data_IF_044491844597
#
_entry.id   IF_044491844597
#
_cell.length_a   1.000
_cell.length_b   1.000
_cell.length_c   1.000
_cell.angle_alpha   90.00
_cell.angle_beta   90.00
_cell.angle_gamma   90.00
#
_symmetry.space_group_name_H-M   'P 1'
#
loop_
_entity.id
_entity.type
_entity.pdbx_description
1 polymer ?
#
# COMPACT_ATOMS: atom_id res chain seq x y z
N UNK A 1 67.98 -8.51 -44.96
CA UNK A 1 68.54 -9.46 -45.44
C UNK A 1 67.70 -10.77 -44.86
N UNK A 2 67.02 -11.35 -46.38
CA UNK A 2 66.93 -11.62 -47.87
C UNK A 2 68.58 -11.76 -47.84
N UNK A 3 68.87 -12.89 -47.33
CA UNK A 3 70.03 -13.55 -48.11
C UNK A 3 70.47 -15.07 -47.65
N UNK A 4 69.87 -16.12 -47.97
CA UNK A 4 70.46 -17.40 -47.88
C UNK A 4 69.40 -18.28 -48.14
N UNK A 5 68.36 -18.57 -48.97
CA UNK A 5 68.28 -19.18 -50.43
C UNK A 5 69.82 -19.64 -50.64
N UNK A 6 69.83 -20.78 -51.19
CA UNK A 6 71.30 -21.32 -52.13
C UNK A 6 72.27 -22.00 -50.92
N UNK A 7 72.18 -23.15 -49.89
CA UNK A 7 72.78 -24.27 -49.58
C UNK A 7 72.17 -24.97 -50.22
N UNK A 8 72.79 -25.24 -51.67
CA UNK A 8 73.55 -26.65 -52.07
C UNK A 8 72.16 -27.52 -52.23
N UNK A 9 71.33 -27.41 -53.25
CA UNK A 9 71.19 -27.90 -54.57
C UNK A 9 72.78 -28.80 -54.80
N UNK A 10 72.37 -30.14 -55.11
CA UNK A 10 73.02 -31.24 -56.17
C UNK A 10 75.16 -31.38 -55.54
N UNK A 11 74.58 -32.56 -55.87
CA UNK A 11 75.81 -33.21 -55.07
C UNK A 11 75.79 -34.12 -53.86
N UNK A 12 74.92 -35.31 -53.87
CA UNK A 12 75.44 -36.61 -54.29
C UNK A 12 74.42 -37.58 -54.50
N UNK A 13 74.28 -37.33 -55.92
CA UNK A 13 73.55 -38.89 -56.36
C UNK A 13 75.07 -39.23 -56.25
N UNK A 14 74.92 -40.80 -56.34
CA UNK A 14 76.26 -41.55 -56.47
C UNK A 14 77.41 -42.26 -55.63
N UNK A 15 77.37 -43.09 -54.88
CA UNK A 15 77.51 -44.67 -55.70
C UNK A 15 76.54 -45.88 -54.50
N UNK A 16 75.69 -46.59 -55.85
CA UNK A 16 75.84 -47.92 -55.73
C UNK A 16 76.18 -49.08 -55.09
N UNK A 17 75.46 -50.34 -56.27
CA UNK A 17 75.09 -50.94 -56.50
C UNK A 17 73.61 -51.84 -56.06
N UNK A 18 72.71 -51.93 -57.18
CA UNK A 18 72.46 -53.16 -58.02
C UNK A 18 73.20 -54.61 -57.47
N UNK A 19 72.37 -55.53 -57.37
CA UNK A 19 71.58 -56.22 -58.02
C UNK A 19 70.63 -57.15 -57.36
N UNK A 20 68.81 -56.96 -57.98
CA UNK A 20 68.70 -58.74 -58.35
C UNK A 20 67.32 -58.57 -58.18
N UNK A 21 66.41 -58.22 -59.20
CA UNK A 21 64.81 -58.42 -59.22
C UNK A 21 64.61 -60.13 -59.41
N UNK A 22 63.81 -60.85 -58.52
CA UNK A 22 62.69 -62.22 -60.08
C UNK A 22 61.46 -62.48 -58.34
N UNK A 23 60.41 -62.36 -58.29
CA UNK A 23 59.80 -63.44 -58.16
C UNK A 23 59.17 -64.15 -57.06
N UNK A 24 58.33 -64.53 -56.36
CA UNK A 24 56.64 -64.30 -56.75
C UNK A 24 55.80 -64.88 -55.62
N UNK A 25 54.12 -64.72 -55.34
CA UNK A 25 52.80 -64.56 -54.35
C UNK A 25 53.02 -66.07 -53.72
N UNK A 26 52.07 -66.21 -53.37
CA UNK A 26 50.48 -66.55 -53.33
C UNK A 26 49.89 -67.16 -51.79
N UNK A 27 48.41 -66.72 -51.91
CA UNK A 27 47.39 -67.62 -50.76
C UNK A 27 47.00 -67.20 -49.42
N UNK A 28 45.77 -67.65 -49.18
CA UNK A 28 44.97 -66.59 -47.89
C UNK A 28 43.62 -67.99 -47.90
N UNK A 29 43.17 -68.26 -46.85
CA UNK A 29 41.90 -68.57 -46.37
C UNK A 29 41.55 -68.56 -44.73
N UNK A 30 40.42 -68.37 -44.45
CA UNK A 30 40.33 -67.94 -42.94
C UNK A 30 38.53 -68.74 -42.56
N UNK A 31 38.39 -68.75 -41.07
CA UNK A 31 37.42 -69.66 -40.97
C UNK A 31 35.99 -68.75 -39.87
N UNK A 32 34.83 -68.61 -39.47
CA UNK A 32 33.99 -67.50 -39.04
C UNK A 32 33.75 -68.36 -37.72
N UNK A 33 33.15 -67.71 -36.74
CA UNK A 33 32.01 -67.96 -35.61
C UNK A 33 30.66 -67.08 -35.92
N UNK A 34 29.67 -67.14 -35.26
CA UNK A 34 28.85 -65.77 -34.85
C UNK A 34 27.89 -66.13 -33.77
N UNK A 35 27.64 -65.09 -33.44
CA UNK A 35 26.19 -65.28 -31.92
C UNK A 35 25.50 -63.64 -31.53
N UNK A 36 24.80 -63.07 -31.12
CA UNK A 36 23.98 -62.40 -30.90
C UNK A 36 22.38 -61.90 -31.95
N UNK A 37 21.28 -61.38 -30.75
CA UNK A 37 20.22 -61.53 -32.11
C UNK A 37 20.53 -59.64 -32.31
N UNK A 38 20.49 -59.15 -33.94
CA UNK A 38 20.90 -57.93 -33.96
C UNK A 38 19.10 -57.35 -34.58
N UNK A 39 18.64 -57.31 -34.20
CA UNK A 39 16.76 -57.44 -34.56
C UNK A 39 16.56 -55.86 -34.02
N UNK A 40 16.60 -54.91 -35.16
CA UNK A 40 16.20 -53.29 -34.68
C UNK A 40 15.38 -53.11 -34.65
N UNK A 41 14.90 -52.23 -33.27
CA UNK A 41 13.59 -51.78 -32.97
C UNK A 41 12.65 -51.69 -34.09
N UNK A 42 11.24 -51.71 -33.87
CA UNK A 42 10.34 -51.93 -34.72
C UNK A 42 10.20 -50.12 -35.26
N UNK A 43 9.58 -50.12 -36.82
CA UNK A 43 9.89 -48.52 -37.55
C UNK A 43 8.69 -48.07 -36.69
N UNK A 44 9.06 -46.45 -36.27
CA UNK A 44 8.14 -45.71 -35.62
C UNK A 44 6.55 -46.00 -36.39
N UNK A 45 6.21 -45.73 -35.51
CA UNK A 45 4.45 -46.46 -36.46
C UNK A 45 3.87 -44.74 -37.18
N UNK A 46 4.48 -43.90 -36.87
CA UNK A 46 3.77 -42.39 -38.08
C UNK A 46 4.75 -42.38 -38.93
N UNK A 47 3.88 -42.57 -40.16
CA UNK A 47 4.36 -42.16 -41.20
C UNK A 47 4.79 -40.44 -41.89
N UNK A 48 3.85 -39.89 -40.96
CA UNK A 48 3.76 -38.54 -41.57
C UNK A 48 5.08 -38.11 -40.45
N UNK A 49 5.91 -36.65 -40.58
CA UNK A 49 6.01 -35.73 -40.35
C UNK A 49 6.54 -34.06 -40.44
N UNK A 50 7.42 -32.73 -39.50
CA UNK A 50 7.15 -32.27 -39.86
C UNK A 50 8.90 -32.07 -40.50
N UNK A 51 9.02 -31.28 -41.70
CA UNK A 51 10.35 -31.00 -42.16
C UNK A 51 10.96 -29.97 -41.41
N UNK A 52 12.45 -29.89 -41.52
CA UNK A 52 13.49 -28.88 -41.13
C UNK A 52 12.96 -27.69 -41.29
N UNK A 53 11.91 -27.26 -42.37
CA UNK A 53 12.10 -25.71 -43.08
C UNK A 53 10.67 -25.78 -41.87
N UNK A 54 9.73 -26.43 -41.65
CA UNK A 54 8.28 -26.29 -40.87
C UNK A 54 9.03 -26.07 -39.49
N UNK A 55 10.22 -26.48 -39.23
CA UNK A 55 10.42 -26.66 -37.95
C UNK A 55 11.49 -24.97 -37.19
N UNK A 56 11.94 -24.57 -38.26
CA UNK A 56 12.72 -23.58 -38.46
C UNK A 56 11.61 -22.27 -38.68
N UNK A 57 10.60 -22.62 -39.63
CA UNK A 57 9.75 -21.38 -39.74
C UNK A 57 8.65 -21.49 -38.56
N UNK A 58 9.03 -22.22 -37.53
CA UNK A 58 7.95 -22.19 -36.47
C UNK A 58 8.89 -21.53 -35.33
N UNK A 59 10.10 -21.87 -35.30
CA UNK A 59 10.96 -21.22 -34.29
C UNK A 59 11.06 -19.77 -34.60
N UNK A 60 11.38 -19.53 -35.67
CA UNK A 60 11.94 -17.68 -36.41
C UNK A 60 10.10 -17.08 -36.53
N UNK A 61 9.49 -17.41 -36.66
CA UNK A 61 8.40 -16.46 -37.34
C UNK A 61 6.94 -17.22 -36.42
N UNK A 62 6.86 -18.00 -35.65
CA UNK A 62 6.10 -19.17 -35.42
C UNK A 62 4.82 -19.67 -36.23
N UNK A 63 5.09 -19.59 -37.34
CA UNK A 63 4.30 -20.07 -38.72
C UNK A 63 3.82 -21.51 -38.41
N UNK A 64 2.56 -21.74 -38.61
CA UNK A 64 1.87 -23.09 -38.05
C UNK A 64 2.52 -23.90 -39.61
N UNK A 65 2.64 -25.35 -39.23
CA UNK A 65 3.06 -26.36 -40.62
C UNK A 65 2.17 -27.34 -40.35
N UNK A 66 1.73 -28.01 -41.44
CA UNK A 66 1.07 -29.54 -41.08
C UNK A 66 2.32 -30.71 -41.65
N UNK A 67 1.30 -31.92 -41.20
CA UNK A 67 2.87 -32.54 -41.20
C UNK A 67 2.60 -33.72 -42.23
N UNK A 68 3.39 -33.58 -42.95
CA UNK A 68 3.41 -34.30 -44.17
C UNK A 68 4.14 -35.91 -44.53
N UNK A 69 3.45 -36.71 -45.49
CA UNK A 69 4.25 -38.30 -45.64
C UNK A 69 5.85 -37.66 -46.23
N UNK A 70 6.57 -38.25 -45.94
CA UNK A 70 8.39 -38.16 -46.29
C UNK A 70 8.25 -38.91 -47.13
N UNK A 71 8.50 -38.27 -48.30
CA UNK A 71 8.52 -38.31 -50.11
C UNK A 71 10.09 -38.38 -50.26
N UNK A 72 10.91 -39.65 -50.76
CA UNK A 72 11.89 -39.66 -50.63
C UNK A 72 12.46 -38.68 -52.04
N UNK A 73 13.21 -37.53 -51.70
CA UNK A 73 13.50 -36.27 -53.09
C UNK A 73 14.33 -37.04 -54.22
N UNK A 74 14.14 -36.88 -55.13
CA UNK A 74 14.45 -37.38 -56.49
C UNK A 74 15.87 -36.88 -56.95
N UNK A 75 15.50 -35.71 -56.78
CA UNK A 75 17.25 -34.80 -56.70
C UNK A 75 17.65 -34.47 -55.12
N UNK A 76 19.51 -34.66 -55.39
CA UNK A 76 20.20 -33.85 -54.24
C UNK A 76 20.14 -32.92 -53.70
N UNK A 77 19.77 -32.33 -52.72
CA UNK A 77 19.48 -30.58 -52.47
C UNK A 77 20.95 -30.25 -53.07
N UNK A 78 20.50 -29.07 -53.90
CA UNK A 78 21.38 -27.72 -54.04
C UNK A 78 21.48 -27.05 -53.03
N UNK A 79 22.78 -26.49 -53.39
CA UNK A 79 23.37 -25.19 -52.83
C UNK A 79 22.40 -24.32 -52.03
N UNK A 80 21.79 -24.07 -51.01
CA UNK A 80 21.22 -22.95 -50.43
C UNK A 80 19.56 -22.93 -50.30
N UNK A 81 18.61 -24.29 -50.37
CA UNK A 81 17.64 -24.63 -50.61
C UNK A 81 17.14 -25.36 -49.13
N UNK A 82 17.96 -25.48 -48.22
CA UNK A 82 17.39 -26.01 -46.88
C UNK A 82 18.34 -25.71 -45.68
N UNK A 83 17.65 -25.12 -44.80
CA UNK A 83 17.89 -24.69 -43.19
C UNK A 83 18.56 -26.22 -43.05
N UNK A 84 19.93 -26.10 -42.46
CA UNK A 84 20.92 -26.70 -41.62
C UNK A 84 20.59 -27.12 -40.17
N UNK A 85 21.07 -27.93 -39.37
CA UNK A 85 21.21 -28.19 -37.62
C UNK A 85 21.62 -27.07 -37.17
N UNK A 86 22.31 -26.17 -37.90
CA UNK A 86 23.25 -25.10 -37.01
C UNK A 86 21.85 -24.14 -37.01
N UNK A 87 21.13 -24.15 -38.61
CA UNK A 87 20.76 -22.09 -38.87
C UNK A 87 19.50 -22.62 -37.69
N UNK A 88 18.69 -23.89 -37.49
CA UNK A 88 17.65 -24.78 -36.64
C UNK A 88 18.03 -24.10 -35.09
N UNK A 89 19.58 -24.17 -34.88
CA UNK A 89 20.15 -24.39 -33.48
C UNK A 89 20.14 -22.88 -33.24
N UNK A 90 20.40 -21.79 -34.53
CA UNK A 90 20.35 -20.31 -33.69
C UNK A 90 19.01 -20.00 -34.07
N UNK A 91 18.00 -20.01 -34.90
CA UNK A 91 16.45 -19.54 -34.59
C UNK A 91 15.61 -20.27 -33.35
N UNK A 92 16.50 -20.97 -32.07
CA UNK A 92 15.56 -21.13 -30.94
C UNK A 92 15.82 -20.24 -30.39
N UNK A 93 15.41 -19.11 -29.30
CA UNK A 93 15.48 -18.51 -28.86
C UNK A 93 16.17 -18.72 -27.44
N UNK A 94 17.23 -17.69 -27.02
CA UNK A 94 17.87 -18.09 -25.65
C UNK A 94 16.17 -17.65 -24.42
N UNK A 95 17.16 -18.63 -23.61
CA UNK A 95 16.23 -18.35 -21.87
C UNK A 95 15.90 -16.68 -21.66
N UNK A 96 14.44 -16.75 -21.72
CA UNK A 96 14.51 -14.94 -21.23
C UNK A 96 14.53 -14.77 -19.83
N UNK A 97 14.98 -13.87 -19.63
CA UNK A 97 14.94 -12.87 -18.24
C UNK A 97 14.00 -13.25 -17.22
N UNK A 98 13.82 -13.10 -15.68
CA UNK A 98 12.82 -12.32 -14.91
C UNK A 98 12.58 -11.28 -15.28
N UNK A 99 10.93 -11.29 -15.22
CA UNK A 99 10.66 -9.85 -15.73
C UNK A 99 10.44 -9.12 -14.66
N UNK A 100 11.57 -7.90 -14.42
CA UNK A 100 11.41 -6.96 -13.20
C UNK A 100 11.25 -5.64 -13.76
N UNK A 101 9.99 -5.23 -13.16
CA UNK A 101 9.76 -4.00 -13.28
C UNK A 101 9.97 -2.34 -12.47
N UNK A 102 10.52 -1.14 -12.96
CA UNK A 102 10.46 -0.08 -12.15
C UNK A 102 9.68 -0.12 -11.58
N UNK A 103 9.73 0.83 -9.76
CA UNK A 103 9.02 1.39 -9.62
C UNK A 103 8.14 2.83 -10.30
N UNK A 104 6.49 1.96 -10.00
CA UNK A 104 5.71 3.12 -10.54
C UNK A 104 5.42 3.07 -11.57
N UNK A 105 6.23 1.77 -13.00
CA UNK A 105 5.72 1.92 -14.47
C UNK A 105 4.27 1.40 -14.59
N UNK A 106 3.52 1.94 -15.77
CA UNK A 106 2.56 1.48 -15.72
C UNK A 106 2.80 0.54 -16.85
N UNK A 107 3.76 -0.20 -17.26
CA UNK A 107 4.14 -1.06 -18.55
C UNK A 107 5.02 -1.73 -18.04
N UNK A 108 5.04 -3.09 -18.54
CA UNK A 108 6.47 -3.64 -18.22
C UNK A 108 6.39 -4.45 -19.80
N UNK A 109 7.66 -4.38 -20.84
CA UNK A 109 7.95 -5.00 -21.83
C UNK A 109 8.62 -6.39 -21.45
N UNK A 110 7.89 -7.21 -22.20
CA UNK A 110 8.07 -9.13 -22.16
C UNK A 110 8.94 -9.36 -23.33
N UNK A 111 10.00 -9.92 -22.64
CA UNK A 111 11.08 -9.83 -24.02
C UNK A 111 10.97 -11.41 -24.84
N UNK A 112 11.32 -11.50 -25.82
CA UNK A 112 10.73 -13.18 -26.54
C UNK A 112 12.17 -13.64 -25.72
N UNK A 113 11.25 -14.86 -25.64
CA UNK A 113 11.88 -15.80 -25.32
C UNK A 113 11.30 -17.23 -24.88
N UNK A 114 12.26 -18.53 -24.38
CA UNK A 114 11.54 -19.57 -23.82
C UNK A 114 11.46 -19.45 -22.22
N UNK A 115 10.49 -19.30 -21.89
CA UNK A 115 10.09 -19.42 -20.24
C UNK A 115 9.74 -20.39 -19.33
N UNK A 116 10.85 -21.10 -18.42
CA UNK A 116 10.34 -22.01 -17.42
C UNK A 116 9.11 -21.77 -16.45
N UNK A 117 8.96 -20.62 -15.90
CA UNK A 117 8.02 -20.78 -14.98
C UNK A 117 7.27 -18.97 -15.42
N UNK A 118 6.18 -18.97 -15.34
CA UNK A 118 5.47 -18.09 -15.80
C UNK A 118 4.44 -17.11 -14.52
N UNK A 119 5.79 -17.01 -14.02
CA UNK A 119 5.53 -15.92 -12.70
C UNK A 119 5.84 -14.62 -13.14
N UNK A 120 4.98 -13.15 -12.56
CA UNK A 120 5.16 -11.71 -13.09
C UNK A 120 4.93 -11.34 -11.96
N UNK A 121 6.12 -10.43 -11.05
CA UNK A 121 5.82 -9.83 -9.74
C UNK A 121 6.08 -8.15 -9.90
N UNK A 122 4.63 -7.84 -9.61
CA UNK A 122 4.87 -5.90 -9.25
C UNK A 122 4.66 -6.02 -7.90
N UNK A 123 6.35 -4.78 -8.08
CA UNK A 123 6.58 -4.49 -6.43
C UNK A 123 6.32 -2.93 -6.07
N UNK A 124 5.98 -2.82 -5.43
CA UNK A 124 5.63 -1.23 -5.50
C UNK A 124 5.79 -1.18 -3.85
N UNK A 125 7.53 -0.51 -3.10
CA UNK A 125 7.59 -0.42 -1.87
C UNK A 125 6.69 0.46 -1.24
N UNK A 126 6.13 1.24 -1.49
CA UNK A 126 4.76 2.03 -0.61
C UNK A 126 3.74 1.09 -0.75
N UNK A 127 3.61 0.18 -1.32
CA UNK A 127 2.24 -0.34 -1.53
C UNK A 127 2.68 -1.32 0.26
N UNK A 128 2.75 -0.74 1.24
CA UNK A 128 2.63 -0.96 2.81
C UNK A 128 1.63 -0.47 3.54
N UNK A 129 1.38 -1.17 4.57
CA UNK A 129 -0.04 -1.12 5.07
C UNK A 129 -0.21 0.48 5.85
N UNK A 130 1.08 0.47 6.68
CA UNK A 130 1.15 1.73 7.06
C UNK A 130 1.20 2.90 5.91
N UNK A 131 1.25 3.22 5.01
CA UNK A 131 1.22 4.22 3.81
C UNK A 131 -0.92 4.24 3.21
N UNK A 132 -1.16 3.21 3.35
CA UNK A 132 -2.48 3.34 2.94
C UNK A 132 -3.09 3.28 4.59
N UNK A 133 -4.64 4.05 4.21
CA UNK A 133 -5.44 4.97 5.00
C UNK A 133 -6.21 4.10 5.44
N UNK A 134 -6.13 3.25 6.72
CA UNK A 134 -6.79 2.02 7.66
C UNK A 134 -8.23 2.00 7.27
N UNK A 135 -7.84 0.41 7.04
CA UNK A 135 -9.05 -0.41 6.52
C UNK A 135 -9.11 -0.63 4.60
N UNK A 136 -9.16 0.53 4.32
CA UNK A 136 -8.61 0.90 2.71
C UNK A 136 -7.90 -0.52 2.42
N UNK A 137 -8.58 -1.68 1.27
CA UNK A 137 -7.58 -3.10 0.27
C UNK A 137 -6.98 -2.01 -0.70
N UNK A 138 -5.90 -2.27 -0.82
CA UNK A 138 -4.63 -1.75 -1.71
C UNK A 138 -4.08 -3.23 -2.39
N UNK A 139 -4.53 -3.97 -3.44
CA UNK A 139 -4.46 -4.94 -4.17
C UNK A 139 -4.28 -6.25 -2.87
N UNK A 140 -5.34 -6.21 -1.94
CA UNK A 140 -5.12 -7.09 -0.94
C UNK A 140 -3.95 -6.54 0.20
N UNK A 141 -3.36 -5.44 0.19
CA UNK A 141 -2.90 -4.83 1.34
C UNK A 141 -3.65 -3.74 2.07
N UNK A 142 -4.10 -4.25 3.36
CA UNK A 142 -4.96 -3.45 4.08
C UNK A 142 -4.77 -2.36 4.90
N UNK A 143 -4.96 -0.86 4.66
CA UNK A 143 -4.33 -0.26 5.14
C UNK A 143 -4.29 -0.40 6.88
N UNK A 144 -3.21 0.10 7.30
CA UNK A 144 -3.08 0.87 8.93
C UNK A 144 -2.84 2.16 9.69
N UNK A 145 -2.35 3.54 8.14
CA UNK A 145 -2.28 4.53 8.65
C UNK A 145 -3.40 5.02 9.10
N UNK A 146 -3.47 5.33 10.13
CA UNK A 146 -4.30 6.29 11.55
C UNK A 146 -3.80 7.81 10.45
N UNK A 147 -4.95 8.68 9.92
CA UNK A 147 -4.68 9.87 9.73
C UNK A 147 -4.66 10.54 10.85
N UNK A 148 -3.37 11.46 11.05
CA UNK A 148 -2.78 12.42 12.62
C UNK A 148 -4.04 12.98 13.24
N UNK A 149 -4.35 12.33 14.51
CA UNK A 149 -4.74 12.49 15.56
C UNK A 149 -6.29 13.44 15.45
N UNK A 150 -6.83 13.44 14.21
CA UNK A 150 -8.02 14.31 13.95
C UNK A 150 -9.23 13.14 13.87
N UNK A 151 -10.29 13.32 14.56
CA UNK A 151 -11.30 12.46 14.84
C UNK A 151 -12.15 12.56 13.30
N UNK A 152 -12.78 11.08 13.38
CA UNK A 152 -14.14 11.05 12.32
C UNK A 152 -15.11 11.93 12.75
N UNK A 153 -15.84 12.75 12.20
CA UNK A 153 -16.74 13.60 11.97
C UNK A 153 -18.07 12.78 12.56
N UNK A 154 -18.25 11.34 12.09
CA UNK A 154 -18.93 10.69 12.89
C UNK A 154 -20.34 10.95 11.85
N UNK A 155 -20.02 11.32 10.51
CA UNK A 155 -20.86 10.90 9.01
C UNK A 155 -20.58 9.71 9.01
N UNK A 156 -21.67 8.84 8.28
CA UNK A 156 -21.88 7.63 8.04
C UNK A 156 -22.54 7.08 6.25
N UNK A 157 -23.33 8.66 5.86
CA UNK A 157 -24.06 8.45 5.27
C UNK A 157 -23.45 9.26 3.85
N UNK A 158 -23.24 8.45 2.63
CA UNK A 158 -22.44 8.57 1.24
C UNK A 158 -23.62 9.62 1.10
N UNK A 159 -23.07 10.63 0.31
CA UNK A 159 -23.75 11.75 -0.53
C UNK A 159 -23.19 11.72 -1.60
N UNK A 160 -21.68 11.24 -2.03
CA UNK A 160 -20.86 10.81 -3.21
C UNK A 160 -19.55 10.33 -3.31
N UNK A 161 -19.04 10.26 -4.20
CA UNK A 161 -17.84 9.14 -4.12
C UNK A 161 -16.94 10.85 -3.28
N UNK A 162 -16.00 10.00 -2.38
CA UNK A 162 -15.00 11.11 -1.67
C UNK A 162 -15.58 12.11 -0.70
N UNK A 163 -16.67 11.89 -0.28
CA UNK A 163 -17.16 12.95 0.86
C UNK A 163 -17.07 11.77 2.03
N UNK A 164 -17.38 12.72 2.75
CA UNK A 164 -16.97 12.71 4.23
C UNK A 164 -17.83 10.97 4.74
N UNK A 165 -19.18 10.81 4.42
CA UNK A 165 -19.70 9.36 4.77
C UNK A 165 -18.98 8.30 4.27
N UNK A 166 -18.97 8.67 2.99
CA UNK A 166 -18.18 7.52 1.93
C UNK A 166 -16.82 7.00 2.48
N UNK A 167 -16.00 8.10 2.83
CA UNK A 167 -14.67 7.87 3.35
C UNK A 167 -13.97 7.68 4.45
N UNK A 168 -15.68 8.07 5.48
CA UNK A 168 -15.27 8.24 7.34
C UNK A 168 -14.10 8.63 7.56
N UNK A 169 -13.09 9.15 7.00
CA UNK A 169 -11.55 9.82 7.40
C UNK A 169 -11.37 10.45 8.90
N UNK A 170 -10.40 9.64 9.58
CA UNK A 170 -10.19 10.03 10.49
C UNK A 170 -9.95 9.12 11.86
N UNK A 171 -9.86 9.55 13.06
CA UNK A 171 -9.35 8.53 14.12
C UNK A 171 -10.70 8.24 14.35
N UNK A 172 -10.97 6.87 14.20
CA UNK A 172 -11.94 6.20 14.65
C UNK A 172 -12.52 6.65 16.22
N UNK A 173 -13.54 6.38 16.95
CA UNK A 173 -14.26 7.15 18.09
C UNK A 173 -13.81 5.76 18.68
N UNK A 174 -13.40 5.55 20.09
CA UNK A 174 -13.39 4.09 20.67
C UNK A 174 -14.89 4.09 21.09
N UNK A 175 -14.96 2.57 21.30
CA UNK A 175 -16.23 1.98 21.74
C UNK A 175 -16.22 1.24 23.02
N UNK A 176 -16.94 2.02 24.51
CA UNK A 176 -17.47 2.99 24.69
C UNK A 176 -16.61 4.59 24.76
N UNK A 177 -16.92 5.20 23.59
CA UNK A 177 -16.42 6.37 23.11
C UNK A 177 -16.24 6.88 24.94
N UNK A 178 -17.29 7.40 25.54
CA UNK A 178 -17.55 8.19 27.28
C UNK A 178 -17.69 7.21 28.10
N UNK A 179 -16.90 7.23 29.50
CA UNK A 179 -17.24 6.44 30.45
C UNK A 179 -17.79 7.36 31.73
N UNK A 180 -18.94 7.42 32.35
CA UNK A 180 -19.32 7.84 33.13
C UNK A 180 -18.34 6.97 34.30
N UNK A 181 -18.06 8.08 35.46
CA UNK A 181 -16.75 7.50 35.96
C UNK A 181 -18.00 7.60 38.06
N UNK A 182 -19.18 7.72 37.73
CA UNK A 182 -20.01 7.73 39.25
C UNK A 182 -20.03 8.66 39.97
N UNK A 183 -18.80 10.05 39.65
CA UNK A 183 -18.35 10.86 40.45
C UNK A 183 -18.33 12.32 39.95
N UNK A 184 -19.22 12.33 39.13
CA UNK A 184 -19.65 13.90 38.85
C UNK A 184 -18.62 14.26 37.27
N UNK A 185 -17.91 13.08 37.03
CA UNK A 185 -16.86 12.86 36.19
C UNK A 185 -17.22 11.72 34.85
N UNK A 186 -16.67 12.60 33.27
CA UNK A 186 -17.10 11.70 32.54
C UNK A 186 -15.40 11.66 31.77
N UNK A 187 -15.47 10.64 31.85
CA UNK A 187 -13.77 10.29 30.62
C UNK A 187 -13.95 10.07 29.04
N UNK A 188 -13.18 10.69 28.22
CA UNK A 188 -13.57 10.42 27.09
C UNK A 188 -12.30 10.03 26.03
N UNK A 189 -12.41 9.09 26.15
CA UNK A 189 -10.91 7.72 25.42
C UNK A 189 -10.69 7.99 24.26
N UNK A 190 -11.04 9.06 23.40
CA UNK A 190 -10.52 9.94 22.30
C UNK A 190 -9.41 10.83 22.64
N UNK A 191 -9.32 11.59 23.94
CA UNK A 191 -8.44 12.50 24.12
C UNK A 191 -8.19 12.14 25.46
N UNK A 192 -8.42 10.87 25.81
CA UNK A 192 -8.00 11.31 27.34
C UNK A 192 -8.03 12.36 28.48
N UNK A 193 -9.14 13.03 27.96
CA UNK A 193 -9.46 14.48 29.06
C UNK A 193 -10.97 13.49 30.06
N UNK A 194 -10.86 14.44 31.31
CA UNK A 194 -12.26 14.42 31.83
C UNK A 194 -12.66 15.51 31.80
N UNK A 195 -14.46 15.36 31.59
CA UNK A 195 -14.91 16.57 31.70
C UNK A 195 -16.11 16.45 32.48
N UNK A 196 -16.50 17.58 33.00
CA UNK A 196 -17.59 18.01 33.77
C UNK A 196 -19.04 16.76 33.59
N UNK A 197 -19.68 15.89 34.63
CA UNK A 197 -20.75 15.72 33.44
C UNK A 197 -21.95 16.55 33.65
N UNK A 198 -22.05 17.71 34.25
CA UNK A 198 -22.80 18.30 34.13
C UNK A 198 -22.44 19.76 33.67
N UNK A 199 -22.84 19.65 32.32
CA UNK A 199 -22.41 20.85 31.14
C UNK A 199 -22.48 22.23 31.99
N UNK A 200 -23.46 22.19 32.25
CA UNK A 200 -24.35 23.69 33.08
C UNK A 200 -24.75 23.82 34.49
N UNK A 201 -23.84 23.65 34.71
CA UNK A 201 -23.17 23.65 36.11
C UNK A 201 -23.57 25.20 36.93
N UNK A 202 -24.45 25.59 37.94
CA UNK A 202 -24.52 26.86 38.40
C UNK A 202 -24.04 26.74 40.03
N UNK A 203 -23.41 25.70 40.58
CA UNK A 203 -23.23 25.50 42.03
C UNK A 203 -22.15 25.70 42.78
N UNK A 204 -21.27 26.55 41.99
CA UNK A 204 -19.72 26.86 42.42
C UNK A 204 -19.79 28.52 43.33
N UNK A 205 -19.39 28.63 44.07
CA UNK A 205 -19.76 29.62 45.20
C UNK A 205 -18.97 31.07 44.69
N UNK A 206 -18.97 32.09 45.08
CA UNK A 206 -18.96 33.13 44.19
C UNK A 206 -19.37 33.57 43.00
N UNK A 207 -20.20 32.97 42.70
CA UNK A 207 -20.98 33.20 41.75
C UNK A 207 -22.58 33.23 42.00
N UNK A 208 -22.60 34.30 42.86
CA UNK A 208 -23.98 34.59 43.35
C UNK A 208 -24.86 35.79 42.88
N UNK A 209 -25.10 35.82 41.70
CA UNK A 209 -26.07 36.74 40.91
C UNK A 209 -25.75 37.13 39.20
N UNK A 210 -26.89 36.08 39.06
CA UNK A 210 -27.21 36.55 37.34
C UNK A 210 -26.77 36.45 36.36
N UNK A 211 -26.79 36.38 35.14
CA UNK A 211 -27.36 35.27 34.54
C UNK A 211 -26.58 34.92 33.10
N UNK A 212 -27.02 33.76 32.39
CA UNK A 212 -26.18 33.69 30.86
C UNK A 212 -26.60 35.29 30.33
N UNK A 213 -25.61 35.02 29.21
CA UNK A 213 -24.42 34.16 29.32
C UNK A 213 -23.14 35.08 29.86
N UNK A 214 -22.00 34.29 30.46
CA UNK A 214 -21.53 35.28 31.13
C UNK A 214 -20.18 35.89 30.16
N UNK A 215 -19.58 36.60 30.66
CA UNK A 215 -18.60 37.46 30.28
C UNK A 215 -16.88 36.60 30.14
N UNK A 216 -16.07 36.59 29.11
CA UNK A 216 -15.25 35.57 29.37
C UNK A 216 -13.99 35.25 30.62
N UNK A 217 -13.76 36.67 31.10
CA UNK A 217 -12.71 36.22 32.09
C UNK A 217 -13.72 35.57 33.92
N UNK A 218 -14.87 36.01 33.91
CA UNK A 218 -15.71 35.08 34.93
C UNK A 218 -15.32 34.17 34.77
N UNK A 219 -15.57 33.37 33.47
CA UNK A 219 -15.95 31.96 32.93
C UNK A 219 -14.71 31.07 33.25
N UNK A 220 -13.61 31.70 32.95
CA UNK A 220 -11.85 31.44 33.19
C UNK A 220 -12.28 31.20 34.77
N UNK A 221 -12.45 32.06 35.11
CA UNK A 221 -12.44 32.33 37.11
C UNK A 221 -13.18 31.11 37.91
N UNK A 222 -14.57 30.61 36.81
CA UNK A 222 -15.58 29.85 37.42
C UNK A 222 -15.08 28.47 36.74
N UNK A 223 -14.34 28.24 35.97
CA UNK A 223 -13.50 27.06 35.80
C UNK A 223 -12.54 26.39 36.63
N UNK A 224 -11.60 27.45 37.04
CA UNK A 224 -11.03 27.02 37.87
C UNK A 224 -11.28 27.05 39.47
N UNK A 225 -12.54 27.43 39.70
CA UNK A 225 -13.28 27.31 40.99
C UNK A 225 -13.76 25.82 41.30
N UNK A 226 -14.24 24.78 40.14
CA UNK A 226 -14.75 23.71 40.55
C UNK A 226 -13.67 23.09 41.47
N UNK A 227 -14.46 22.02 42.18
CA UNK A 227 -13.80 21.24 42.92
C UNK A 227 -14.87 19.97 43.75
N UNK A 228 -14.32 19.05 44.65
CA UNK A 228 -15.23 18.29 45.49
C UNK A 228 -16.17 19.06 45.82
N UNK A 229 -17.74 18.39 45.81
CA UNK A 229 -18.49 19.13 46.81
C UNK A 229 -19.56 20.08 45.84
N UNK A 230 -19.13 20.35 44.34
CA UNK A 230 -19.62 21.22 43.43
C UNK A 230 -20.28 20.25 42.04
N UNK A 231 -21.21 20.73 41.31
CA UNK A 231 -21.35 20.36 40.16
C UNK A 231 -21.90 18.82 40.36
N UNK A 232 -22.11 18.17 41.51
CA UNK A 232 -22.16 16.65 41.81
C UNK A 232 -20.80 15.77 41.82
N UNK A 233 -19.78 16.70 41.78
CA UNK A 233 -18.34 15.94 42.07
C UNK A 233 -17.79 15.19 43.30
N UNK A 234 -17.52 13.84 43.19
CA UNK A 234 -17.06 13.47 43.90
C UNK A 234 -15.79 13.06 44.13
N UNK A 235 -15.22 13.41 43.11
CA UNK A 235 -13.94 12.97 42.81
C UNK A 235 -12.73 13.28 43.37
N UNK A 236 -12.76 14.15 44.31
CA UNK A 236 -11.22 14.26 45.19
C UNK A 236 -10.55 15.35 44.76
N UNK A 237 -11.02 15.99 43.42
CA UNK A 237 -10.82 17.47 42.74
C UNK A 237 -10.72 18.62 43.99
N UNK A 238 -9.54 19.49 43.74
CA UNK A 238 -9.41 20.92 44.05
C UNK A 238 -9.64 22.12 43.35
N UNK A 239 -9.75 22.78 43.61
CA UNK A 239 -9.81 24.31 43.09
C UNK A 239 -8.37 24.02 42.10
N UNK A 240 -8.68 24.82 41.09
CA UNK A 240 -7.90 24.97 40.09
C UNK A 240 -7.19 23.72 39.03
N UNK A 241 -7.81 22.28 39.49
CA UNK A 241 -7.64 20.88 38.83
C UNK A 241 -8.66 21.13 37.96
N UNK A 242 -9.38 21.80 37.86
CA UNK A 242 -10.52 21.76 36.43
C UNK A 242 -9.73 23.22 35.71
N UNK A 243 -10.30 23.20 34.88
CA UNK A 243 -10.17 24.77 33.75
C UNK A 243 -11.19 24.93 32.32
N UNK A 244 -10.97 25.98 31.74
CA UNK A 244 -11.69 26.33 30.99
C UNK A 244 -11.11 25.02 29.20
N UNK A 245 -11.43 24.76 28.57
CA UNK A 245 -11.21 23.95 27.51
C UNK A 245 -10.70 25.21 26.44
N UNK A 246 -9.62 24.76 25.85
CA UNK A 246 -9.96 25.08 24.63
C UNK A 246 -10.29 24.67 23.26
N UNK A 247 -10.28 25.52 22.11
CA UNK A 247 -10.93 25.30 21.55
C UNK A 247 -11.50 23.79 20.25
N UNK A 248 -9.82 23.48 20.81
CA UNK A 248 -10.14 21.95 19.79
C UNK A 248 -10.78 20.84 20.61
N UNK A 249 -10.63 20.76 22.53
CA UNK A 249 -10.78 20.26 22.93
C UNK A 249 -12.49 20.11 22.69
N UNK A 250 -13.09 21.38 23.04
CA UNK A 250 -14.54 21.45 23.19
C UNK A 250 -15.02 20.51 21.72
N UNK A 251 -14.39 21.18 20.37
CA UNK A 251 -14.51 20.74 19.27
C UNK A 251 -14.17 18.98 19.56
N UNK A 252 -13.44 18.24 19.73
CA UNK A 252 -13.43 16.78 20.01
C UNK A 252 -14.27 16.25 20.53
N UNK A 253 -15.40 17.05 21.01
CA UNK A 253 -16.96 16.51 21.86
C UNK A 253 -17.47 16.42 20.68
N UNK A 254 -17.58 16.99 19.86
CA UNK A 254 -18.89 17.01 18.06
C UNK A 254 -18.57 16.09 17.65
N UNK A 255 -20.24 16.01 17.60
CA UNK A 255 -20.34 14.89 16.65
C UNK A 255 -21.61 14.94 15.29
N UNK A 256 -20.79 15.18 14.13
CA UNK A 256 -21.69 15.97 12.86
C UNK A 256 -22.34 15.19 12.40
N UNK A 257 -22.59 14.20 12.77
CA UNK A 257 -23.99 13.12 12.47
C UNK A 257 -25.00 13.93 13.28
N UNK A 258 -25.42 14.55 14.23
CA UNK A 258 -26.13 14.86 14.91
C UNK A 258 -26.42 16.08 15.19
N UNK A 259 -27.75 17.00 16.35
CA UNK A 259 -28.32 17.83 16.64
C UNK A 259 -28.74 17.99 17.57
N UNK A 260 -28.48 18.91 18.62
CA UNK A 260 -29.35 19.60 19.66
C UNK A 260 -29.60 18.03 20.89
N UNK A 261 -28.25 17.68 21.01
CA UNK A 261 -26.86 17.91 21.05
C UNK A 261 -26.21 17.39 19.47
N UNK A 262 -25.00 18.19 19.22
CA UNK A 262 -24.41 17.23 18.36
C UNK A 262 -23.31 17.14 19.06
N UNK A 263 -23.55 16.04 19.85
CA UNK A 263 -22.97 14.96 20.57
C UNK A 263 -22.68 13.08 20.20
N UNK A 264 -21.85 12.68 20.34
CA UNK A 264 -21.78 11.52 20.64
C UNK A 264 -23.47 10.27 20.85
N UNK A 265 -23.52 9.34 20.20
CA UNK A 265 -24.98 8.90 20.88
C UNK A 265 -24.44 7.72 22.30
N UNK A 266 -25.54 7.86 22.98
CA UNK A 266 -25.42 7.38 24.74
C UNK A 266 -24.67 8.62 25.43
N UNK A 267 -24.19 9.73 25.21
CA UNK A 267 -23.18 10.24 25.42
C UNK A 267 -23.66 10.65 27.31
N UNK A 268 -22.84 10.51 28.38
CA UNK A 268 -23.32 10.31 29.49
C UNK A 268 -23.67 11.75 29.97
N UNK A 269 -23.33 12.96 29.75
CA UNK A 269 -23.42 14.32 29.73
C UNK A 269 -24.80 14.84 30.16
N UNK A 270 -25.37 15.87 30.60
CA UNK A 270 -26.10 15.83 31.24
C UNK A 270 -26.14 17.98 31.20
N UNK A 271 -27.72 18.71 30.90
CA UNK A 271 -27.88 19.98 30.58
C UNK A 271 -26.83 20.72 29.73
N UNK A 272 -26.84 19.58 28.81
CA UNK A 272 -25.73 20.08 27.50
C UNK A 272 -27.12 21.09 27.14
N UNK A 273 -26.85 22.32 26.98
CA UNK A 273 -27.57 23.38 26.34
C UNK A 273 -27.37 23.71 25.06
N UNK A 274 -28.65 24.11 24.16
CA UNK A 274 -28.45 24.24 22.69
C UNK A 274 -28.44 25.96 22.83
N UNK A 275 -28.11 26.71 24.32
CA UNK A 275 -27.90 28.15 24.53
C UNK A 275 -27.22 28.81 23.17
N UNK A 276 -27.53 30.01 23.80
CA UNK A 276 -27.54 31.33 21.83
C UNK A 276 -25.90 32.04 21.91
N UNK A 277 -24.94 31.00 22.18
CA UNK A 277 -23.67 30.77 21.31
C UNK A 277 -23.02 29.66 21.29
N UNK A 278 -23.39 28.50 22.31
CA UNK A 278 -22.52 27.56 22.66
C UNK A 278 -21.36 28.11 24.01
N UNK A 279 -20.53 27.40 24.26
CA UNK A 279 -19.47 27.25 25.54
C UNK A 279 -18.23 27.70 25.21
N UNK A 280 -17.92 28.71 26.16
CA UNK A 280 -16.49 29.60 26.17
C UNK A 280 -15.68 28.18 26.10
N UNK A 281 -14.75 28.43 25.20
CA UNK A 281 -13.10 28.52 25.12
C UNK A 281 -12.02 29.13 25.95
N UNK A 282 -11.13 28.96 26.33
CA UNK A 282 -9.74 29.61 26.71
C UNK A 282 -9.10 30.07 25.41
N UNK A 283 -9.10 29.71 24.16
CA UNK A 283 -9.01 30.12 22.85
C UNK A 283 -9.00 31.71 22.65
N UNK A 284 -8.10 32.41 22.41
CA UNK A 284 -8.43 34.02 22.24
C UNK A 284 -8.30 34.24 20.74
N UNK A 285 -9.34 34.84 20.35
CA UNK A 285 -9.01 35.13 18.54
C UNK A 285 -7.97 35.74 18.14
N UNK A 286 -7.43 35.19 17.17
CA UNK A 286 -6.12 35.97 16.68
C UNK A 286 -6.17 37.16 15.89
N UNK A 287 -6.94 37.41 15.36
CA UNK A 287 -7.35 38.59 14.85
C UNK A 287 -7.82 39.34 16.02
N UNK A 288 -8.47 39.22 16.75
CA UNK A 288 -9.66 40.46 17.53
C UNK A 288 -9.24 39.51 18.94
N UNK A 289 -8.36 40.04 19.49
CA UNK A 289 -8.05 40.09 20.99
C UNK A 289 -8.73 40.05 21.97
N UNK A 290 -9.96 41.23 21.66
CA UNK A 290 -11.06 41.39 22.30
C UNK A 290 -12.29 40.00 22.34
N UNK A 291 -11.79 39.30 21.72
CA UNK A 291 -12.66 38.35 21.28
C UNK A 291 -12.47 37.04 21.85
N UNK A 292 -12.44 35.58 21.99
CA UNK A 292 -12.26 34.43 22.21
C UNK A 292 -13.42 33.53 21.59
N UNK A 293 -13.13 32.31 21.25
CA UNK A 293 -13.56 31.04 20.47
C UNK A 293 -14.62 30.50 21.18
N UNK A 294 -15.38 29.78 20.68
CA UNK A 294 -16.60 28.63 21.43
C UNK A 294 -17.20 27.63 20.67
N UNK A 295 -18.03 27.17 21.04
CA UNK A 295 -18.23 25.51 20.48
C UNK A 295 -19.71 25.63 20.77
N UNK A 296 -20.15 25.49 19.84
CA UNK A 296 -22.42 25.34 19.90
C UNK A 296 -22.35 23.66 20.00
N UNK A 297 -23.14 23.37 20.60
CA UNK A 297 -23.32 22.21 20.40
C UNK A 297 -25.22 21.56 20.09
N UNK A 298 -25.45 23.29 19.67
CA UNK A 298 -26.99 23.08 18.61
C UNK A 298 -26.85 22.36 17.46
N UNK A 299 -26.03 22.29 16.66
CA UNK A 299 -25.75 21.96 15.14
C UNK A 299 -23.67 21.71 15.23
N UNK A 300 -23.06 21.96 16.17
CA UNK A 300 -21.40 21.82 16.17
C UNK A 300 -20.66 22.74 15.94
N UNK A 301 -21.01 24.08 16.09
CA UNK A 301 -20.14 24.91 14.83
C UNK A 301 -19.67 26.03 15.82
N UNK A 302 -18.28 26.00 15.41
CA UNK A 302 -17.05 26.72 16.19
C UNK A 302 -17.65 28.53 15.65
N UNK A 303 -17.86 28.95 16.79
CA UNK A 303 -18.03 30.33 16.69
C UNK A 303 -16.96 31.35 17.79
N UNK A 304 -17.30 32.25 17.20
CA UNK A 304 -16.63 33.44 18.03
C UNK A 304 -17.46 34.38 18.98
N UNK A 305 -16.91 34.42 20.06
CA UNK A 305 -18.05 36.42 20.66
C UNK A 305 -16.85 37.47 21.61
N UNK A 306 -17.46 38.25 21.74
CA UNK A 306 -16.60 39.03 22.79
C UNK A 306 -16.24 39.16 24.15
N UNK A 307 -15.38 39.05 24.65
CA UNK A 307 -15.25 38.38 25.63
C UNK A 307 -15.34 39.69 26.99
N UNK A 308 -16.05 40.81 26.76
CA UNK A 308 -16.31 41.52 27.94
C UNK A 308 -17.81 41.76 27.64
N UNK A 309 -18.26 41.42 26.61
CA UNK A 309 -20.44 41.55 26.28
C UNK A 309 -20.57 40.67 26.73
N UNK A 310 -21.38 40.68 27.97
CA UNK A 310 -22.76 39.81 28.24
C UNK A 310 -24.25 39.83 28.00
N UNK A 311 -24.43 40.39 26.61
CA UNK A 311 -25.63 40.57 25.95
C UNK A 311 -26.23 38.90 25.36
N UNK A 312 -27.17 38.69 26.00
CA UNK A 312 -28.08 37.37 25.28
C UNK A 312 -27.72 36.73 24.05
N UNK A 313 -27.09 37.45 23.38
CA UNK A 313 -26.91 37.10 22.14
C UNK A 313 -25.56 36.77 21.89
N UNK A 314 -24.66 37.58 22.63
CA UNK A 314 -23.28 37.17 22.23
C UNK A 314 -22.67 36.12 23.32
N UNK A 315 -23.24 36.24 24.24
CA UNK A 315 -22.27 35.54 25.57
C UNK A 315 -22.52 33.56 25.61
N UNK A 316 -21.94 33.37 26.05
CA UNK A 316 -22.20 31.49 26.04
C UNK A 316 -21.79 31.12 27.78
N UNK A 317 -22.11 29.89 27.97
CA UNK A 317 -21.90 28.70 28.39
C UNK A 317 -20.44 28.40 29.13
N UNK A 318 -20.26 27.82 30.34
CA UNK A 318 -18.96 27.10 30.76
C UNK A 318 -18.73 25.56 30.97
N UNK A 319 -18.33 24.84 30.45
CA UNK A 319 -17.94 23.98 30.58
C UNK A 319 -16.56 23.37 31.14
N UNK A 320 -16.36 22.72 32.04
CA UNK A 320 -14.96 22.55 32.41
C UNK A 320 -14.38 21.35 32.17
N UNK A 321 -12.64 21.31 31.93
CA UNK A 321 -12.25 19.73 31.33
C UNK A 321 -10.93 19.81 32.46
N UNK A 322 -10.59 19.21 32.73
CA UNK A 322 -9.20 18.50 33.30
C UNK A 322 -8.34 17.61 32.37
N UNK A 323 -7.28 17.27 32.39
CA UNK A 323 -6.61 16.47 32.36
C UNK A 323 -7.12 15.14 33.04
N UNK A 324 -6.85 13.51 31.67
CA UNK A 324 -6.94 12.42 32.44
C UNK A 324 -5.10 12.08 33.04
N UNK A 325 -5.80 10.69 33.56
CA UNK A 325 -4.43 10.22 34.46
C UNK A 325 -3.76 9.33 33.53
#
# INVERSE_FOLDING_TARGET
MKTKLSTMWQHFTKALPLVLIAMLLAGTVGVMAATGTIDSPAAPGSTNSYTLEDIYQRLDAGTAASQSTFTEPSVAPGTGTMHDLNDIYNAIPAEGSDLTGVNGSLTVNIVDGIYRSKTATANDSNLKADNIYRGIPIFGVTGTLNPSGIPKTGQTVDHGFQDDGSMEMGVAWPNPRFTDNGDGTVTDHLTNLIWLKDAWCKDVPGIIGYSPPFSWSPAITWASKVEDGYCGLTDGSNAFDWRLPNVRELQSLVDYSRVNPALPAGHPFINVHPGPGGYWSSTTNGNLSTWAWAVSFDEGFVTTAEKYNAFFSTARLVWAVRGGN
#
